data_IF_295603637561
#
_entry.id   IF_295603637561
#
_cell.length_a   1.000
_cell.length_b   1.000
_cell.length_c   1.000
_cell.angle_alpha   90.00
_cell.angle_beta   90.00
_cell.angle_gamma   90.00
#
_symmetry.space_group_name_H-M   'P 1'
#
loop_
_entity.id
_entity.type
_entity.pdbx_description
1 polymer ?
#
# COMPACT_ATOMS: atom_id res chain seq x y z
N UNK A 1 -15.28 4.31 52.48
CA UNK A 1 -16.00 5.02 52.03
C UNK A 1 -14.96 6.50 51.22
N UNK A 2 -15.97 7.25 50.51
CA UNK A 2 -15.78 8.38 50.17
C UNK A 2 -16.31 9.42 50.63
N UNK A 3 -15.60 10.41 51.34
CA UNK A 3 -15.89 11.90 51.72
C UNK A 3 -15.19 13.05 51.10
N UNK A 4 -16.54 14.01 50.49
CA UNK A 4 -15.83 15.23 50.12
C UNK A 4 -15.61 16.07 51.39
N UNK A 5 -14.69 16.52 51.07
CA UNK A 5 -13.73 17.80 51.92
C UNK A 5 -14.34 18.97 51.79
N UNK A 6 -14.84 20.12 52.55
CA UNK A 6 -15.52 21.18 51.97
C UNK A 6 -14.60 22.25 50.80
N UNK A 7 -13.09 21.85 51.08
CA UNK A 7 -12.02 22.04 50.33
C UNK A 7 -12.45 22.18 48.42
N UNK A 8 -13.10 20.94 48.52
CA UNK A 8 -13.49 20.02 47.16
C UNK A 8 -12.57 18.96 46.63
N UNK A 9 -11.92 18.27 47.52
CA UNK A 9 -10.94 17.55 47.71
C UNK A 9 -11.50 16.23 47.79
N UNK A 10 -11.25 15.66 47.26
CA UNK A 10 -11.90 13.72 47.24
C UNK A 10 -10.61 12.94 47.68
N UNK A 11 -10.90 12.33 49.02
CA UNK A 11 -10.07 11.53 49.45
C UNK A 11 -10.86 9.95 49.87
N UNK A 12 -9.88 9.25 48.65
CA UNK A 12 -10.11 7.43 48.66
C UNK A 12 -10.24 6.78 49.95
N UNK A 13 -10.86 6.64 50.63
CA UNK A 13 -10.58 5.91 52.35
C UNK A 13 -11.13 4.45 51.57
N UNK A 14 -10.41 3.55 51.19
CA UNK A 14 -10.30 2.39 51.65
C UNK A 14 -10.31 1.47 52.98
N UNK A 15 -11.44 1.31 53.49
CA UNK A 15 -11.45 0.28 54.76
C UNK A 15 -10.70 -0.46 54.68
N UNK A 16 -8.95 -0.61 54.63
CA UNK A 16 -8.62 -1.69 54.88
C UNK A 16 -8.75 -2.06 56.28
N UNK A 17 -9.12 -3.51 55.90
CA UNK A 17 -8.83 -4.28 57.76
C UNK A 17 -8.32 -3.68 58.17
N UNK A 18 -8.06 -3.46 59.53
CA UNK A 18 -6.73 -3.61 60.46
C UNK A 18 -6.49 -5.64 59.78
N UNK A 19 -4.94 -5.45 59.65
CA UNK A 19 -4.49 -7.06 59.49
C UNK A 19 -4.10 -7.19 61.18
N UNK A 20 -4.38 -8.21 61.82
CA UNK A 20 -3.92 -8.40 62.82
C UNK A 20 -2.52 -8.66 63.21
N UNK A 21 -1.80 -8.65 64.23
CA UNK A 21 -0.27 -9.06 64.27
C UNK A 21 -0.57 -10.41 63.89
N UNK A 22 -1.09 -11.50 63.94
CA UNK A 22 -0.76 -12.77 63.08
C UNK A 22 -0.44 -12.37 61.57
N UNK A 23 -1.60 -12.07 61.51
CA UNK A 23 -1.53 -11.78 59.98
C UNK A 23 -0.43 -11.11 59.13
N UNK A 24 -0.10 -9.92 59.93
CA UNK A 24 1.30 -8.83 59.76
C UNK A 24 2.73 -9.76 60.06
N UNK A 25 2.65 -10.96 60.77
CA UNK A 25 3.78 -11.49 60.53
C UNK A 25 3.39 -12.88 59.75
N UNK A 26 2.55 -13.26 59.47
CA UNK A 26 2.33 -14.51 58.07
C UNK A 26 2.27 -13.37 57.07
N UNK A 27 2.60 -12.46 56.67
CA UNK A 27 2.43 -11.42 55.30
C UNK A 27 3.88 -11.16 55.37
N UNK A 28 5.30 -11.05 56.44
CA UNK A 28 6.24 -10.40 56.47
C UNK A 28 6.89 -11.70 55.93
N UNK A 29 6.54 -12.77 56.50
CA UNK A 29 7.24 -13.97 55.78
C UNK A 29 7.11 -14.49 54.36
N UNK A 30 6.23 -13.23 53.84
CA UNK A 30 5.82 -14.31 52.38
C UNK A 30 6.76 -13.76 51.11
N UNK A 31 7.80 -12.91 51.51
CA UNK A 31 8.61 -12.10 50.52
C UNK A 31 10.16 -12.30 50.63
N UNK A 32 10.78 -12.24 49.71
CA UNK A 32 12.25 -12.54 49.96
C UNK A 32 13.41 -11.57 51.20
N UNK A 33 14.49 -12.48 51.80
CA UNK A 33 14.97 -11.73 52.77
C UNK A 33 15.11 -10.78 52.53
N UNK A 34 15.46 -10.11 51.31
CA UNK A 34 16.10 -8.29 51.04
C UNK A 34 14.21 -7.33 51.91
N UNK A 35 13.78 -7.95 50.93
CA UNK A 35 12.58 -7.37 51.04
C UNK A 35 11.68 -7.77 52.21
N UNK A 36 11.86 -8.36 52.92
CA UNK A 36 11.14 -8.36 54.66
C UNK A 36 12.03 -7.36 55.04
N UNK A 37 13.33 -7.33 55.06
CA UNK A 37 14.29 -6.38 55.89
C UNK A 37 13.87 -4.53 55.52
N UNK A 38 13.82 -4.65 54.33
CA UNK A 38 12.79 -3.29 54.37
C UNK A 38 10.97 -2.84 54.45
N UNK A 39 10.33 -4.29 54.62
CA UNK A 39 9.16 -4.50 55.32
C UNK A 39 8.86 -4.26 56.91
N UNK A 40 10.50 -4.86 58.08
CA UNK A 40 10.47 -4.76 58.92
C UNK A 40 10.37 -3.64 59.47
N UNK A 41 10.88 -2.13 58.38
CA UNK A 41 10.87 -0.98 58.74
C UNK A 41 9.89 -0.22 58.44
N UNK A 42 8.71 -0.52 58.14
CA UNK A 42 7.34 0.16 58.14
C UNK A 42 6.70 0.57 59.53
N UNK A 43 6.81 1.71 59.80
CA UNK A 43 6.24 1.99 60.99
C UNK A 43 4.75 2.36 59.99
N UNK A 44 3.55 2.36 61.54
CA UNK A 44 2.04 2.87 61.19
C UNK A 44 2.64 4.38 61.53
N UNK A 45 1.51 5.46 60.76
CA UNK A 45 1.48 6.83 60.95
C UNK A 45 0.55 6.65 61.76
N UNK A 46 0.31 7.79 62.59
CA UNK A 46 -1.00 7.82 63.46
C UNK A 46 -2.54 7.73 63.37
N UNK A 47 -2.41 6.96 61.93
CA UNK A 47 -4.08 6.43 61.74
C UNK A 47 -3.49 4.71 60.83
N UNK A 48 -2.88 4.48 61.67
CA UNK A 48 -2.38 2.57 61.74
C UNK A 48 -2.20 2.34 60.09
N UNK A 49 -2.16 3.28 58.92
CA UNK A 49 -1.25 2.64 57.78
C UNK A 49 0.37 2.56 57.44
N UNK A 50 0.71 1.31 56.73
CA UNK A 50 1.57 1.11 56.68
C UNK A 50 2.64 1.70 55.40
N UNK A 51 4.01 2.27 55.68
CA UNK A 51 4.61 2.97 54.58
C UNK A 51 5.83 2.08 54.15
N UNK A 52 5.27 2.32 52.75
CA UNK A 52 6.75 1.67 51.87
C UNK A 52 7.46 2.61 51.37
N UNK A 53 8.77 3.28 51.73
CA UNK A 53 9.70 4.12 51.16
C UNK A 53 8.99 5.70 50.87
N UNK A 54 8.22 5.79 52.30
CA UNK A 54 7.59 6.90 53.06
C UNK A 54 6.11 7.07 51.99
N UNK A 55 5.69 6.19 51.24
CA UNK A 55 4.36 6.32 50.63
C UNK A 55 3.29 4.91 51.55
N UNK A 56 2.50 5.53 51.39
CA UNK A 56 1.06 4.29 51.42
C UNK A 56 1.40 3.43 50.73
N UNK A 57 1.77 2.27 51.57
CA UNK A 57 1.39 0.48 51.12
C UNK A 57 0.45 -0.09 51.28
N UNK A 58 0.68 -0.70 50.09
CA UNK A 58 -0.78 -1.67 50.34
C UNK A 58 -0.58 -2.99 49.94
N UNK A 59 -1.23 -3.65 50.70
CA UNK A 59 -1.28 -5.00 50.90
C UNK A 59 -1.37 -5.99 49.80
N UNK A 60 -0.42 -7.40 48.97
CA UNK A 60 -0.40 -7.47 47.71
C UNK A 60 -1.37 -7.92 47.74
N UNK A 61 -2.37 -8.50 48.33
CA UNK A 61 -3.43 -9.17 47.83
C UNK A 61 -4.75 -8.13 47.63
N UNK A 62 -4.57 -6.96 48.22
CA UNK A 62 -5.47 -5.71 47.60
C UNK A 62 -4.99 -4.85 46.30
N UNK A 63 -3.48 -5.18 46.08
CA UNK A 63 -3.00 -4.36 45.23
C UNK A 63 -3.73 -4.55 43.55
N UNK A 64 -3.99 -5.02 43.20
CA UNK A 64 -4.62 -5.73 42.14
C UNK A 64 -6.12 -5.27 41.55
N UNK A 65 -6.79 -4.96 42.71
CA UNK A 65 -8.19 -4.79 42.69
C UNK A 65 -8.10 -3.12 42.92
N UNK A 66 -6.76 -2.50 43.96
CA UNK A 66 -6.36 -0.80 44.06
C UNK A 66 -6.24 -0.44 42.55
N UNK A 67 -5.26 -0.81 42.08
CA UNK A 67 -5.08 -0.43 41.29
C UNK A 67 -5.94 -0.49 39.93
N UNK A 68 -6.80 -1.64 40.16
CA UNK A 68 -8.39 -1.41 39.21
C UNK A 68 -8.98 -0.51 39.12
N UNK A 69 -9.87 -0.44 40.30
CA UNK A 69 -10.34 0.86 41.37
C UNK A 69 -9.49 1.86 40.75
N UNK A 70 -8.71 2.27 41.13
CA UNK A 70 -8.03 3.54 40.55
C UNK A 70 -7.74 3.87 39.23
N UNK A 71 -7.99 2.70 38.30
CA UNK A 71 -7.68 3.29 37.04
C UNK A 71 -8.93 3.77 36.32
N UNK A 72 -9.65 2.90 37.23
CA UNK A 72 -11.11 2.64 36.62
C UNK A 72 -11.99 3.93 36.98
N UNK A 73 -11.52 4.71 38.16
CA UNK A 73 -12.27 5.80 38.53
C UNK A 73 -12.91 7.48 37.58
N UNK A 74 -13.66 7.75 37.63
CA UNK A 74 -14.24 8.89 36.56
C UNK A 74 -13.21 10.08 36.79
N UNK A 75 -12.50 9.73 37.99
CA UNK A 75 -11.55 11.06 37.95
C UNK A 75 -10.56 11.47 37.66
N UNK A 76 -9.95 9.66 37.47
CA UNK A 76 -8.59 9.28 36.71
C UNK A 76 -8.31 8.34 34.87
N UNK A 77 -10.52 8.38 34.65
CA UNK A 77 -10.47 8.60 33.42
C UNK A 77 -9.67 7.32 32.37
N UNK A 78 -9.36 6.51 32.97
CA UNK A 78 -8.70 5.39 32.24
C UNK A 78 -7.05 5.65 31.53
N UNK A 79 -6.57 6.65 31.98
CA UNK A 79 -5.40 7.03 31.38
C UNK A 79 -4.28 5.61 30.97
N UNK A 80 -3.76 5.71 30.29
CA UNK A 80 -2.40 4.66 29.90
C UNK A 80 -1.17 4.61 30.88
N UNK A 81 -0.69 3.58 30.91
CA UNK A 81 0.70 3.42 32.07
C UNK A 81 1.20 3.96 32.54
N UNK A 82 1.69 5.19 31.75
CA UNK A 82 2.60 6.18 32.60
C UNK A 82 2.19 7.44 33.59
N UNK A 83 0.25 7.92 33.18
CA UNK A 83 0.40 8.37 34.08
C UNK A 83 -0.41 8.25 35.30
N UNK A 84 -1.52 6.62 35.46
CA UNK A 84 -1.82 5.85 36.19
C UNK A 84 -0.99 5.46 37.19
N UNK A 85 0.38 5.07 36.60
CA UNK A 85 1.90 4.82 37.41
C UNK A 85 2.27 6.24 38.75
N UNK A 86 2.21 7.39 37.87
CA UNK A 86 2.88 8.91 38.14
C UNK A 86 1.90 9.09 39.25
N UNK A 87 0.25 8.86 39.35
CA UNK A 87 -0.36 9.59 40.22
C UNK A 87 -0.58 8.70 41.35
N UNK A 88 -0.50 7.38 41.17
CA UNK A 88 -0.28 6.24 42.32
C UNK A 88 1.02 6.16 42.88
N UNK A 89 1.96 7.10 42.10
CA UNK A 89 3.56 7.31 42.98
C UNK A 89 3.53 8.49 43.56
N UNK A 90 2.15 9.68 43.83
CA UNK A 90 1.84 10.53 44.74
C UNK A 90 1.78 10.65 45.98
N UNK A 91 1.16 9.61 45.91
CA UNK A 91 0.61 9.03 47.54
C UNK A 91 0.71 7.26 48.00
N UNK A 92 0.97 6.78 46.62
CA UNK A 92 1.20 5.10 47.17
C UNK A 92 2.44 4.57 47.10
N UNK A 93 2.81 3.48 47.37
CA UNK A 93 4.17 2.74 47.04
C UNK A 93 4.38 1.32 47.40
N UNK A 94 4.73 0.36 46.19
CA UNK A 94 5.00 -1.11 46.92
C UNK A 94 6.09 -1.92 45.58
N UNK A 95 6.33 -2.88 45.72
CA UNK A 95 7.33 -3.57 44.78
C UNK A 95 6.43 -3.54 43.88
N UNK A 96 7.16 -3.26 42.62
CA UNK A 96 6.49 -3.89 41.31
C UNK A 96 5.19 -3.17 41.10
N UNK A 97 4.90 -1.99 41.37
CA UNK A 97 3.76 -1.12 41.40
C UNK A 97 3.28 -0.91 39.89
N UNK A 98 4.43 -0.49 38.64
CA UNK A 98 4.55 -0.16 37.51
C UNK A 98 4.23 -1.14 36.76
N UNK A 99 4.43 -2.95 37.18
CA UNK A 99 4.53 -3.71 36.47
C UNK A 99 2.98 -4.04 36.32
N UNK A 100 2.15 -4.14 37.52
CA UNK A 100 0.63 -4.26 38.19
C UNK A 100 0.24 -3.38 37.46
N UNK A 101 0.43 -2.08 37.37
CA UNK A 101 -0.35 -0.76 36.61
C UNK A 101 -0.56 -1.54 35.12
N UNK A 102 0.66 -2.00 34.69
CA UNK A 102 0.80 -2.48 33.15
C UNK A 102 0.06 -3.29 32.87
N UNK A 103 -0.34 -4.39 34.28
CA UNK A 103 -1.34 -5.97 33.63
C UNK A 103 -2.98 -5.30 33.87
N UNK A 104 -2.79 -4.37 34.71
CA UNK A 104 -4.81 -4.07 35.53
C UNK A 104 -5.44 -3.27 33.79
N UNK A 105 -3.98 -2.45 32.94
CA UNK A 105 -4.45 -1.62 32.05
C UNK A 105 -4.63 -2.52 30.78
N UNK A 106 -3.49 -3.55 30.77
CA UNK A 106 -3.95 -4.36 29.74
C UNK A 106 -4.96 -5.42 29.51
N UNK A 107 -5.62 -5.37 30.67
CA UNK A 107 -6.77 -6.08 30.78
C UNK A 107 -7.73 -5.29 31.08
N UNK A 108 -8.11 -4.16 30.94
CA UNK A 108 -9.04 -3.12 30.65
C UNK A 108 -9.49 -3.23 29.40
N UNK A 109 -11.07 -3.39 29.43
CA UNK A 109 -11.88 -3.59 28.20
C UNK A 109 -12.22 -2.17 27.39
N UNK A 110 -12.00 -0.98 28.24
CA UNK A 110 -12.85 0.29 28.29
C UNK A 110 -11.33 0.86 27.59
N UNK A 111 -10.50 0.99 28.16
CA UNK A 111 -9.28 1.39 27.39
C UNK A 111 -8.74 1.10 26.19
N UNK A 112 -9.01 -0.96 26.41
CA UNK A 112 -8.45 -1.39 24.97
C UNK A 112 -9.49 -0.88 23.60
N UNK A 113 -10.79 -0.49 24.10
CA UNK A 113 -11.63 -0.41 23.17
C UNK A 113 -11.37 1.50 22.88
N UNK A 114 -11.31 1.95 23.93
CA UNK A 114 -11.18 3.64 23.45
C UNK A 114 -9.80 4.14 23.14
N UNK A 115 -8.71 3.12 22.98
CA UNK A 115 -7.54 3.33 21.84
C UNK A 115 -7.86 3.25 21.16
N UNK A 116 -6.64 3.86 20.29
CA UNK A 116 -6.87 4.37 18.48
C UNK A 116 -6.07 3.24 18.12
N UNK A 117 -5.92 2.31 17.32
CA UNK A 117 -4.82 1.48 17.22
C UNK A 117 -3.89 2.07 16.23
N UNK A 118 -2.67 1.64 16.79
CA UNK A 118 -1.36 2.42 16.13
C UNK A 118 -0.75 1.38 15.74
N UNK A 119 -1.16 -0.15 15.33
CA UNK A 119 -0.17 -0.89 14.19
C UNK A 119 -0.79 -0.68 12.52
N UNK A 120 -0.08 -1.51 11.71
CA UNK A 120 -0.94 -1.64 10.32
C UNK A 120 -1.61 -2.29 10.36
N UNK A 121 -3.33 -2.34 9.10
CA UNK A 121 -4.29 -2.99 9.12
C UNK A 121 -3.66 -4.44 9.27
N UNK A 122 -4.51 -5.29 9.74
CA UNK A 122 -3.96 -6.53 9.17
C UNK A 122 -4.52 -7.09 8.43
N UNK A 123 -3.81 -8.29 7.33
CA UNK A 123 -4.26 -8.91 6.22
C UNK A 123 -2.68 -8.09 5.48
N UNK A 124 -2.86 -9.84 4.73
CA UNK A 124 -1.69 -9.31 3.59
C UNK A 124 -2.79 -9.25 2.66
N UNK A 125 -2.60 -8.70 1.22
CA UNK A 125 -2.79 -9.09 0.26
C UNK A 125 -2.57 -10.18 -0.52
N UNK A 126 -3.62 -11.02 -1.25
CA UNK A 126 -3.46 -11.92 -1.37
C UNK A 126 -3.71 -12.15 -2.63
N UNK A 127 -2.91 -12.18 -3.51
CA UNK A 127 -2.85 -11.85 -5.12
C UNK A 127 -3.80 -12.98 -5.74
N UNK A 128 -4.74 -12.90 -6.70
CA UNK A 128 -5.89 -13.14 -7.03
C UNK A 128 -5.08 -14.11 -8.13
N UNK A 129 -5.77 -15.15 -8.40
CA UNK A 129 -5.15 -15.80 -9.68
C UNK A 129 -4.85 -15.52 -11.07
N UNK A 130 -4.14 -15.65 -11.71
CA UNK A 130 -3.82 -15.31 -12.72
C UNK A 130 -4.65 -15.97 -14.06
N UNK A 131 -5.50 -15.57 -14.96
CA UNK A 131 -6.17 -16.12 -15.61
C UNK A 131 -5.14 -16.85 -17.03
N UNK A 132 -5.56 -18.04 -17.29
CA UNK A 132 -5.12 -18.92 -18.11
C UNK A 132 -5.32 -18.38 -19.59
N UNK A 133 -6.09 -17.51 -20.32
CA UNK A 133 -6.79 -17.57 -21.38
C UNK A 133 -7.84 -16.15 -21.47
N UNK A 134 -7.29 -15.73 -22.12
CA UNK A 134 -8.17 -14.15 -22.36
C UNK A 134 -9.49 -14.27 -22.75
N UNK A 135 -10.32 -13.07 -22.21
CA UNK A 135 -11.81 -13.59 -21.84
C UNK A 135 -12.24 -14.19 -21.04
N UNK A 136 -11.37 -15.02 -20.26
CA UNK A 136 -12.02 -16.44 -19.90
C UNK A 136 -12.27 -15.95 -18.30
N UNK A 137 -11.62 -14.94 -18.11
CA UNK A 137 -12.21 -14.30 -17.00
C UNK A 137 -11.86 -12.85 -16.73
N UNK A 138 -12.78 -12.36 -16.53
CA UNK A 138 -13.33 -10.87 -16.10
C UNK A 138 -13.62 -10.12 -15.45
N UNK A 139 -13.18 -8.75 -15.24
CA UNK A 139 -13.95 -7.98 -14.22
C UNK A 139 -14.98 -7.13 -14.99
N UNK A 140 -16.00 -6.19 -14.11
CA UNK A 140 -16.94 -5.48 -14.42
C UNK A 140 -17.22 -4.36 -13.52
N UNK A 141 -17.60 -3.34 -14.17
CA UNK A 141 -17.90 -2.08 -12.84
C UNK A 141 -18.67 -1.01 -13.53
N UNK A 142 -20.07 -0.30 -12.71
CA UNK A 142 -20.20 0.44 -13.09
C UNK A 142 -19.83 2.12 -12.83
N UNK A 143 -19.66 3.04 -13.47
CA UNK A 143 -19.27 4.70 -13.26
C UNK A 143 -20.75 5.17 -13.56
N UNK A 144 -21.14 5.67 -12.12
CA UNK A 144 -22.84 5.96 -11.67
C UNK A 144 -22.98 7.42 -11.51
N UNK A 145 -23.81 8.33 -11.78
CA UNK A 145 -24.05 9.45 -11.18
C UNK A 145 -22.94 10.35 -12.50
N UNK A 146 -23.25 10.26 -13.69
CA UNK A 146 -22.71 11.24 -14.47
C UNK A 146 -23.69 11.92 -15.11
N UNK A 147 -23.64 13.12 -15.46
CA UNK A 147 -24.86 13.68 -16.44
C UNK A 147 -25.04 13.03 -17.65
N UNK A 148 -26.25 13.37 -17.79
CA UNK A 148 -27.49 12.60 -19.15
C UNK A 148 -26.83 13.02 -19.98
N UNK A 149 -26.23 11.84 -21.12
CA UNK A 149 -25.74 12.46 -22.10
C UNK A 149 -26.33 11.26 -23.27
N UNK A 150 -26.69 11.93 -24.37
CA UNK A 150 -27.38 11.63 -25.09
C UNK A 150 -26.28 10.33 -26.80
N UNK A 151 -26.57 9.18 -26.84
CA UNK A 151 -26.36 8.72 -27.89
C UNK A 151 -26.52 9.38 -29.58
N UNK A 152 -25.39 9.31 -30.27
CA UNK A 152 -26.00 10.16 -32.04
C UNK A 152 -26.84 9.27 -32.39
N UNK A 153 -26.58 8.00 -32.55
CA UNK A 153 -26.94 7.35 -33.56
C UNK A 153 -28.76 7.15 -33.11
N UNK A 154 -28.58 6.64 -32.07
CA UNK A 154 -30.21 5.99 -31.09
C UNK A 154 -30.74 7.07 -30.49
N UNK A 155 -29.78 7.97 -30.29
CA UNK A 155 -31.23 9.04 -29.50
C UNK A 155 -31.61 8.66 -27.98
N UNK A 156 -30.77 7.76 -27.91
CA UNK A 156 -31.15 7.32 -26.79
C UNK A 156 -30.24 8.06 -25.54
N UNK A 157 -30.72 8.59 -24.29
CA UNK A 157 -29.96 9.17 -23.06
C UNK A 157 -29.48 8.00 -22.06
N UNK A 158 -28.19 8.07 -21.72
CA UNK A 158 -27.73 7.32 -20.88
C UNK A 158 -26.85 8.48 -19.22
N UNK A 159 -26.23 8.04 -18.52
CA UNK A 159 -26.24 8.14 -16.96
C UNK A 159 -25.25 7.30 -16.31
N UNK A 160 -25.02 6.17 -17.28
CA UNK A 160 -23.35 5.46 -16.26
C UNK A 160 -23.19 5.21 -17.60
N UNK A 161 -22.02 4.74 -17.14
CA UNK A 161 -21.07 3.45 -17.90
C UNK A 161 -20.83 2.65 -17.72
N UNK A 162 -20.90 1.84 -18.54
CA UNK A 162 -20.72 -0.07 -18.08
C UNK A 162 -19.38 -0.32 -18.57
N UNK A 163 -18.30 -0.62 -17.40
CA UNK A 163 -16.60 -0.80 -18.06
C UNK A 163 -16.72 -2.37 -17.84
N UNK A 164 -16.13 -3.11 -18.67
CA UNK A 164 -15.57 -4.71 -18.79
C UNK A 164 -14.00 -4.35 -18.86
N UNK A 165 -13.62 -5.47 -18.43
CA UNK A 165 -12.29 -5.26 -18.12
C UNK A 165 -11.94 -6.97 -18.68
N UNK A 166 -10.74 -7.03 -19.36
CA UNK A 166 -9.97 -9.01 -19.52
C UNK A 166 -9.15 -8.93 -18.31
N UNK A 167 -9.37 -9.66 -17.05
CA UNK A 167 -8.23 -9.98 -15.86
C UNK A 167 -7.05 -9.98 -16.69
N UNK A 168 -6.55 -10.95 -18.13
CA UNK A 168 -5.48 -11.15 -18.28
C UNK A 168 -4.33 -10.33 -19.89
N UNK A 169 -5.11 -9.55 -20.16
CA UNK A 169 -4.59 -8.66 -21.26
C UNK A 169 -4.65 -7.09 -20.95
N UNK A 170 -5.91 -7.14 -19.66
CA UNK A 170 -6.22 -5.58 -19.31
C UNK A 170 -6.94 -4.61 -20.51
N UNK A 171 -7.58 -5.31 -21.39
CA UNK A 171 -8.90 -4.97 -23.05
C UNK A 171 -10.08 -4.56 -22.29
N UNK A 172 -10.10 -3.28 -22.29
CA UNK A 172 -11.48 -2.56 -21.78
C UNK A 172 -12.32 -1.84 -22.74
N UNK A 173 -13.67 -2.72 -22.14
CA UNK A 173 -14.84 -1.63 -23.03
C UNK A 173 -15.22 -0.76 -22.08
N UNK A 174 -16.21 0.03 -22.72
CA UNK A 174 -16.69 1.24 -22.08
C UNK A 174 -17.86 1.48 -22.91
N UNK A 175 -18.85 1.21 -21.95
CA UNK A 175 -20.10 0.95 -22.97
C UNK A 175 -21.06 1.82 -21.80
N UNK A 176 -21.67 2.90 -22.89
CA UNK A 176 -23.22 3.61 -22.83
C UNK A 176 -24.13 2.59 -21.39
N UNK A 177 -24.41 3.40 -20.61
CA UNK A 177 -25.47 2.36 -19.67
C UNK A 177 -26.36 3.43 -19.01
N UNK A 178 -27.37 2.54 -18.48
CA UNK A 178 -28.73 3.70 -18.12
C UNK A 178 -28.74 2.79 -16.90
N UNK A 179 -28.40 3.74 -15.06
CA UNK A 179 -28.24 3.08 -14.10
C UNK A 179 -29.82 2.64 -13.60
N UNK A 180 -30.81 2.84 -14.52
CA UNK A 180 -32.23 2.46 -14.06
C UNK A 180 -32.22 1.27 -14.76
N UNK A 181 -31.53 0.40 -15.33
CA UNK A 181 -31.75 -0.90 -16.25
C UNK A 181 -32.19 -1.95 -15.61
N UNK A 182 -33.04 -2.83 -15.90
CA UNK A 182 -32.66 -4.58 -15.62
C UNK A 182 -32.02 -4.84 -15.69
N UNK A 183 -31.88 -6.17 -14.29
CA UNK A 183 -31.06 -7.39 -14.72
C UNK A 183 -31.20 -7.94 -15.71
N UNK A 184 -32.41 -8.08 -16.35
CA UNK A 184 -32.61 -8.80 -17.78
C UNK A 184 -32.30 -7.67 -18.95
N UNK A 185 -32.15 -6.10 -19.07
CA UNK A 185 -31.74 -5.46 -20.02
C UNK A 185 -30.05 -5.80 -19.96
N UNK A 186 -29.32 -6.05 -19.21
CA UNK A 186 -28.07 -6.06 -18.44
C UNK A 186 -27.64 -7.29 -19.15
N UNK A 187 -28.48 -8.39 -19.00
CA UNK A 187 -28.16 -9.91 -19.34
C UNK A 187 -28.29 -9.64 -20.90
N UNK A 188 -29.01 -8.79 -21.87
CA UNK A 188 -29.06 -8.74 -23.64
C UNK A 188 -27.79 -8.42 -23.53
N UNK A 189 -27.56 -6.93 -22.95
CA UNK A 189 -26.75 -6.24 -23.14
C UNK A 189 -25.29 -6.89 -23.10
N UNK A 190 -25.04 -7.50 -21.95
CA UNK A 190 -23.95 -8.34 -21.89
C UNK A 190 -24.33 -9.74 -23.24
N UNK A 191 -24.77 -10.01 -23.55
CA UNK A 191 -24.83 -11.43 -24.76
C UNK A 191 -24.25 -10.38 -26.43
N UNK A 192 -24.70 -9.07 -26.40
CA UNK A 192 -24.94 -8.19 -27.18
C UNK A 192 -23.18 -7.99 -27.30
N UNK A 193 -23.17 -7.13 -26.16
CA UNK A 193 -21.15 -6.36 -26.15
C UNK A 193 -20.56 -7.44 -25.82
N UNK A 194 -20.31 -8.30 -25.22
CA UNK A 194 -19.26 -9.34 -24.68
C UNK A 194 -19.12 -11.01 -25.60
N UNK A 195 -20.87 -11.44 -24.99
CA UNK A 195 -20.70 -13.04 -25.04
C UNK A 195 -20.45 -13.44 -26.69
N UNK A 196 -21.08 -12.43 -27.75
CA UNK A 196 -21.32 -12.62 -28.77
C UNK A 196 -19.64 -13.04 -29.83
N UNK A 197 -18.66 -11.99 -28.98
CA UNK A 197 -17.70 -11.88 -29.35
C UNK A 197 -16.82 -12.74 -29.08
N UNK A 198 -16.63 -13.09 -27.45
CA UNK A 198 -15.95 -13.99 -26.39
C UNK A 198 -16.35 -14.79 -26.16
N UNK A 199 -17.26 -15.58 -26.54
CA UNK A 199 -17.96 -16.68 -25.88
C UNK A 199 -18.16 -16.62 -24.19
N UNK A 200 -18.78 -17.45 -23.72
CA UNK A 200 -19.02 -17.12 -21.72
C UNK A 200 -17.54 -17.73 -21.10
N UNK A 201 -17.64 -16.46 -20.40
CA UNK A 201 -16.37 -16.31 -19.51
C UNK A 201 -16.62 -17.49 -18.29
N UNK A 202 -15.34 -17.86 -17.94
CA UNK A 202 -15.45 -18.81 -16.80
C UNK A 202 -15.48 -18.22 -15.15
N UNK A 203 -15.24 -16.75 -15.41
CA UNK A 203 -15.07 -16.23 -14.06
C UNK A 203 -15.74 -14.72 -14.31
N UNK A 204 -16.78 -14.14 -13.23
CA UNK A 204 -17.30 -12.44 -13.87
C UNK A 204 -16.85 -12.67 -12.57
N UNK A 205 -16.13 -11.63 -12.23
CA UNK A 205 -15.54 -10.75 -10.84
C UNK A 205 -16.31 -8.65 -11.39
N UNK A 206 -16.85 -9.07 -10.18
CA UNK A 206 -17.99 -7.82 -9.80
C UNK A 206 -18.17 -7.46 -8.42
N UNK A 207 -18.58 -5.88 -8.37
CA UNK A 207 -19.42 -5.44 -6.93
C UNK A 207 -20.32 -6.27 -6.39
N UNK A 208 -20.91 -5.80 -5.73
CA UNK A 208 -22.28 -6.95 -5.06
C UNK A 208 -23.61 -5.36 -5.38
N UNK A 209 -23.37 -5.08 -6.55
CA UNK A 209 -24.46 -4.27 -7.11
C UNK A 209 -25.37 -5.70 -7.50
N UNK A 210 -26.93 -4.60 -7.21
CA UNK A 210 -28.27 -5.06 -6.84
C UNK A 210 -28.67 -6.19 -8.66
N UNK A 211 -28.31 -5.22 -9.45
CA UNK A 211 -28.22 -6.22 -10.81
C UNK A 211 -27.76 -7.42 -10.79
N UNK A 212 -26.45 -7.82 -10.43
CA UNK A 212 -25.79 -9.05 -10.15
C UNK A 212 -26.48 -9.76 -9.22
N UNK A 213 -27.01 -9.21 -7.85
CA UNK A 213 -27.79 -10.31 -6.81
C UNK A 213 -29.29 -10.38 -6.34
N UNK A 214 -29.45 -10.01 -7.74
CA UNK A 214 -30.78 -10.79 -8.53
C UNK A 214 -30.97 -12.17 -8.68
N UNK A 215 -32.04 -12.30 -8.33
CA UNK A 215 -32.81 -13.84 -8.66
C UNK A 215 -32.86 -14.29 -10.13
N UNK A 216 -32.72 -12.95 -11.14
CA UNK A 216 -32.52 -12.99 -12.32
C UNK A 216 -31.29 -13.43 -12.75
N UNK A 217 -30.69 -12.08 -12.55
CA UNK A 217 -28.60 -12.00 -12.45
C UNK A 217 -28.06 -13.88 -12.09
N UNK A 218 -28.15 -14.43 -10.48
CA UNK A 218 -27.80 -15.09 -10.67
C UNK A 218 -28.59 -16.34 -11.16
N UNK A 219 -29.61 -16.39 -11.72
CA UNK A 219 -29.76 -17.66 -12.70
C UNK A 219 -29.28 -17.57 -13.86
N UNK A 220 -29.37 -16.28 -14.60
CA UNK A 220 -28.70 -16.28 -15.85
C UNK A 220 -27.36 -16.80 -16.35
N UNK A 221 -26.39 -16.08 -15.50
CA UNK A 221 -25.57 -16.35 -15.22
C UNK A 221 -24.90 -17.82 -15.32
N UNK A 222 -25.44 -18.29 -13.98
CA UNK A 222 -25.48 -19.70 -13.93
C UNK A 222 -25.61 -20.41 -15.10
N UNK A 223 -26.81 -20.30 -15.60
CA UNK A 223 -27.65 -20.99 -16.72
C UNK A 223 -26.48 -21.10 -17.58
N UNK A 224 -25.61 -19.89 -18.22
CA UNK A 224 -25.20 -19.94 -19.45
C UNK A 224 -23.48 -20.78 -18.92
N UNK A 225 -23.13 -20.73 -17.43
CA UNK A 225 -22.00 -21.88 -16.83
C UNK A 225 -20.63 -20.46 -16.98
N UNK A 226 -21.48 -19.51 -16.57
CA UNK A 226 -20.04 -18.53 -15.72
C UNK A 226 -20.66 -18.33 -14.28
N UNK A 227 -18.82 -18.41 -13.90
CA UNK A 227 -18.88 -17.99 -11.85
C UNK A 227 -19.12 -17.12 -12.17
N UNK A 228 -20.05 -16.52 -10.99
CA UNK A 228 -20.33 -15.23 -10.54
C UNK A 228 -19.09 -14.72 -9.13
N UNK A 229 -18.34 -14.38 -8.84
CA UNK A 229 -17.49 -13.83 -8.09
C UNK A 229 -17.41 -12.47 -7.40
N UNK A 230 -18.43 -11.99 -6.03
CA UNK A 230 -19.05 -10.53 -5.73
C UNK A 230 -16.97 -10.53 -5.02
N UNK A 231 -16.93 -9.41 -5.12
CA UNK A 231 -15.82 -8.16 -4.30
C UNK A 231 -16.54 -8.06 -3.28
N UNK A 232 -15.69 -8.21 -1.99
CA UNK A 232 -16.09 -7.74 -0.64
C UNK A 232 -16.64 -6.28 -0.41
N UNK A 233 -17.50 -5.94 0.11
CA UNK A 233 -17.76 -4.13 0.63
C UNK A 233 -16.53 -3.63 1.73
N UNK A 234 -15.27 -4.35 1.98
CA UNK A 234 -14.57 -3.78 2.63
C UNK A 234 -12.81 -4.44 1.93
N UNK A 235 -13.13 -4.83 1.19
CA UNK A 235 -11.28 -4.95 0.16
C UNK A 235 -11.77 -4.74 -0.96
N UNK A 236 -11.24 -3.46 -1.10
CA UNK A 236 -10.90 -2.88 -2.53
C UNK A 236 -10.23 -3.41 -3.46
N UNK A 237 -9.10 -4.15 -2.78
CA UNK A 237 -8.00 -5.11 -3.35
C UNK A 237 -8.01 -5.90 -4.56
N UNK A 238 -9.31 -7.10 -4.41
CA UNK A 238 -9.85 -7.42 -5.47
C UNK A 238 -10.08 -7.11 -6.81
N UNK A 239 -10.68 -5.94 -6.64
CA UNK A 239 -11.06 -5.27 -8.03
C UNK A 239 -10.04 -3.98 -8.16
N UNK A 240 -8.90 -3.98 -7.86
CA UNK A 240 -8.07 -2.70 -8.08
C UNK A 240 -7.52 -2.38 -9.79
N UNK A 241 -7.76 -3.30 -10.56
CA UNK A 241 -7.74 -3.34 -11.89
C UNK A 241 -8.48 -2.68 -12.51
N UNK A 242 -10.13 -2.48 -12.72
CA UNK A 242 -11.36 -1.88 -13.04
C UNK A 242 -11.75 -0.64 -11.95
N UNK A 243 -10.81 -0.12 -10.55
CA UNK A 243 -10.84 0.99 -10.14
C UNK A 243 -9.65 2.10 -11.07
N UNK A 244 -8.56 1.34 -11.17
CA UNK A 244 -8.07 2.06 -11.98
C UNK A 244 -7.92 2.34 -13.53
N UNK A 245 -8.63 1.20 -14.10
CA UNK A 245 -9.67 1.65 -15.32
C UNK A 245 -10.53 2.46 -15.70
N UNK A 246 -11.35 2.92 -14.56
CA UNK A 246 -12.40 4.04 -14.31
C UNK A 246 -11.81 4.98 -14.22
N UNK A 247 -10.30 5.40 -13.16
CA UNK A 247 -9.89 6.71 -13.23
C UNK A 247 -9.00 6.86 -14.13
N UNK A 248 -8.63 6.41 -15.50
CA UNK A 248 -7.89 6.51 -16.40
C UNK A 248 -9.21 6.76 -17.43
N UNK A 249 -10.70 6.36 -17.74
CA UNK A 249 -11.72 6.66 -18.66
C UNK A 249 -11.87 7.78 -18.02
N UNK A 250 -12.16 8.65 -16.62
CA UNK A 250 -12.64 9.36 -16.16
C UNK A 250 -11.92 10.66 -16.52
N UNK A 251 -10.51 10.24 -16.29
CA UNK A 251 -9.17 11.18 -16.64
C UNK A 251 -9.50 11.76 -18.08
N UNK A 252 -9.34 10.73 -19.07
CA UNK A 252 -9.69 10.82 -20.68
C UNK A 252 -11.14 11.85 -20.28
N UNK A 253 -12.48 11.66 -19.92
CA UNK A 253 -13.57 12.43 -19.85
C UNK A 253 -13.75 13.72 -19.96
N UNK A 254 -12.70 13.79 -18.29
CA UNK A 254 -12.51 14.94 -18.08
C UNK A 254 -11.33 15.95 -19.16
N UNK A 255 -10.66 15.29 -19.85
CA UNK A 255 -10.24 16.12 -20.57
C UNK A 255 -11.04 16.67 -21.99
N UNK A 256 -11.39 15.84 -22.71
CA UNK A 256 -12.51 15.97 -24.14
C UNK A 256 -13.98 15.98 -23.86
N UNK A 257 -14.51 16.28 -22.73
CA UNK A 257 -15.99 16.51 -22.48
C UNK A 257 -16.15 18.05 -22.58
N UNK A 258 -17.36 18.32 -23.58
CA UNK A 258 -17.70 20.15 -23.49
C UNK A 258 -18.05 20.47 -22.35
N UNK A 259 -18.52 21.74 -22.22
CA UNK A 259 -18.62 22.14 -20.97
C UNK A 259 -19.97 21.78 -20.59
N UNK A 260 -21.42 21.84 -21.24
CA UNK A 260 -22.11 21.21 -20.57
C UNK A 260 -22.52 19.77 -19.93
N UNK A 261 -21.41 18.91 -20.43
CA UNK A 261 -21.02 17.77 -19.88
C UNK A 261 -22.11 16.68 -20.83
N UNK A 262 -22.44 16.70 -21.88
CA UNK A 262 -23.38 16.14 -22.06
C UNK A 262 -23.43 15.45 -23.31
N UNK A 263 -21.95 15.77 -23.71
CA UNK A 263 -21.16 14.31 -25.14
C UNK A 263 -20.00 13.48 -24.45
N UNK A 264 -20.64 12.38 -23.24
CA UNK A 264 -19.32 12.21 -23.27
C UNK A 264 -19.63 10.47 -23.96
N UNK A 265 -20.97 10.11 -24.03
CA UNK A 265 -21.29 9.06 -24.74
C UNK A 265 -20.74 8.94 -26.42
N UNK A 266 -20.52 9.95 -26.67
CA UNK A 266 -19.91 10.02 -28.56
C UNK A 266 -18.41 9.81 -28.10
N UNK A 267 -17.70 10.55 -26.81
CA UNK A 267 -16.65 10.02 -26.48
C UNK A 267 -15.82 8.80 -26.25
N UNK A 268 -17.30 7.61 -25.92
CA UNK A 268 -16.72 6.70 -25.35
C UNK A 268 -16.22 5.66 -25.62
N UNK A 269 -16.05 5.76 -27.61
CA UNK A 269 -15.47 4.40 -28.94
C UNK A 269 -14.01 5.85 -28.41
N UNK A 270 -13.83 6.54 -28.97
CA UNK A 270 -12.80 6.93 -28.56
C UNK A 270 -11.76 7.27 -27.73
N UNK A 271 -12.16 6.93 -26.20
CA UNK A 271 -11.67 6.60 -25.15
C UNK A 271 -11.15 5.40 -24.97
N UNK A 272 -11.93 4.13 -25.82
CA UNK A 272 -11.63 2.93 -25.66
C UNK A 272 -10.06 2.38 -26.63
N UNK A 273 -10.27 3.16 -27.79
CA UNK A 273 -9.52 3.16 -28.69
C UNK A 273 -8.00 3.38 -27.97
N UNK A 274 -8.22 5.22 -27.25
CA UNK A 274 -6.96 5.01 -26.85
C UNK A 274 -6.42 4.70 -25.78
N UNK A 275 -7.24 4.27 -24.79
CA UNK A 275 -6.98 2.70 -23.55
C UNK A 275 -5.88 1.95 -24.46
N UNK A 276 -7.32 1.08 -25.05
CA UNK A 276 -6.83 -0.36 -25.38
C UNK A 276 -5.26 -0.18 -26.35
N UNK A 277 -5.09 0.81 -26.90
CA UNK A 277 -3.56 1.07 -27.49
C UNK A 277 -2.80 1.88 -26.90
N UNK A 278 -2.75 2.42 -25.88
CA UNK A 278 -1.86 2.62 -24.93
C UNK A 278 -1.26 1.70 -24.56
N UNK A 279 0.28 1.61 -24.15
CA UNK A 279 1.14 0.61 -23.67
C UNK A 279 0.87 0.81 -22.25
N UNK A 280 1.07 -0.46 -21.31
CA UNK A 280 0.53 -0.62 -20.04
C UNK A 280 1.85 -0.98 -19.62
N UNK A 281 2.47 0.09 -18.36
CA UNK A 281 3.78 0.09 -17.52
C UNK A 281 4.39 -1.42 -17.25
N UNK A 282 3.24 -2.12 -16.84
CA UNK A 282 3.39 -3.55 -15.87
C UNK A 282 3.40 -4.20 -17.14
N UNK A 283 2.68 -4.20 -18.15
CA UNK A 283 3.21 -5.52 -19.24
C UNK A 283 4.21 -5.25 -20.75
N UNK A 284 4.54 -3.62 -20.54
CA UNK A 284 5.33 -3.27 -21.66
C UNK A 284 4.79 -3.77 -23.50
N UNK A 285 3.56 -3.68 -23.11
CA UNK A 285 2.38 -4.20 -24.54
C UNK A 285 1.24 -3.53 -24.53
N UNK A 286 0.71 -3.04 -25.52
CA UNK A 286 -0.95 -2.55 -25.65
C UNK A 286 -1.73 -3.70 -25.17
N UNK A 287 -2.63 -3.43 -24.62
CA UNK A 287 -4.25 -4.26 -24.63
C UNK A 287 -4.30 -5.01 -25.59
N UNK A 288 -4.62 -3.60 -27.06
CA UNK A 288 -4.81 -4.43 -28.09
C UNK A 288 -4.04 -5.26 -28.70
N UNK A 289 -2.79 -4.86 -28.71
CA UNK A 289 -1.46 -5.84 -28.91
C UNK A 289 -1.53 -7.24 -28.33
N UNK A 290 -2.06 -7.41 -27.31
CA UNK A 290 -1.88 -8.63 -26.04
C UNK A 290 -3.09 -9.27 -26.73
N UNK A 291 -4.16 -8.68 -27.08
CA UNK A 291 -5.24 -9.60 -27.16
C UNK A 291 -5.51 -10.10 -28.73
N UNK A 292 -5.15 -9.68 -29.45
CA UNK A 292 -5.22 -9.66 -31.45
C UNK A 292 -3.60 -9.61 -31.81
N UNK A 293 -2.68 -10.10 -31.18
CA UNK A 293 -1.23 -10.17 -31.60
C UNK A 293 -0.97 -9.33 -32.52
N UNK A 294 -1.24 -8.19 -32.79
CA UNK A 294 -0.58 -7.29 -33.44
C UNK A 294 -1.03 -5.68 -33.00
N UNK A 295 -0.60 -4.44 -33.48
CA UNK A 295 -0.95 -2.77 -33.11
C UNK A 295 -1.87 -2.67 -33.49
N UNK A 296 -3.07 -1.39 -33.05
CA UNK A 296 -4.13 -0.72 -33.68
C UNK A 296 -3.55 0.31 -34.21
N UNK A 297 -3.38 0.42 -35.63
CA UNK A 297 -3.15 1.66 -36.69
C UNK A 297 -3.86 2.73 -36.00
N UNK A 298 -3.59 3.84 -35.39
CA UNK A 298 -4.89 4.90 -34.86
C UNK A 298 -4.43 5.75 -35.76
N UNK A 299 -3.23 6.16 -36.18
CA UNK A 299 -2.86 6.87 -37.24
C UNK A 299 -2.11 6.65 -38.25
N UNK A 300 -2.79 7.04 -39.71
CA UNK A 300 -1.76 6.61 -40.98
C UNK A 300 -0.81 7.81 -41.16
N UNK A 301 0.34 7.40 -41.67
CA UNK A 301 1.37 8.04 -42.03
C UNK A 301 0.82 9.19 -43.62
N UNK A 302 1.24 10.48 -43.20
CA UNK A 302 0.02 11.63 -44.04
C UNK A 302 0.47 11.05 -45.85
N UNK A 303 1.68 10.71 -46.04
CA UNK A 303 2.29 9.75 -47.12
C UNK A 303 1.58 8.96 -47.06
N UNK A 304 0.81 7.78 -46.66
CA UNK A 304 0.08 6.65 -47.21
C UNK A 304 -1.39 7.08 -47.52
N UNK A 305 -2.26 8.07 -47.36
CA UNK A 305 -2.90 8.76 -48.10
C UNK A 305 -3.10 8.71 -49.15
N UNK A 306 -3.33 7.47 -50.18
CA UNK A 306 -3.58 8.28 -51.52
C UNK A 306 -4.32 9.29 -51.65
N UNK A 307 -3.90 10.13 -52.73
CA UNK A 307 -4.36 11.39 -53.45
C UNK A 307 -5.84 10.87 -54.04
N UNK A 308 -6.71 10.44 -52.98
CA UNK A 308 -8.09 10.42 -53.55
C UNK A 308 -8.43 11.78 -54.19
N UNK A 309 -9.10 11.41 -55.60
CA UNK A 309 -9.43 12.71 -56.32
C UNK A 309 -10.44 13.62 -55.13
N UNK A 310 -9.75 14.56 -55.42
CA UNK A 310 -10.30 15.78 -54.68
C UNK A 310 -11.88 15.71 -54.58
N UNK A 311 -12.31 15.15 -53.38
CA UNK A 311 -13.88 15.37 -53.14
C UNK A 311 -14.16 16.99 -52.80
N UNK A 312 -14.41 17.78 -54.30
CA UNK A 312 -15.09 18.61 -54.14
C UNK A 312 -15.73 19.23 -53.19
N UNK A 313 -16.58 18.41 -52.75
CA UNK A 313 -17.93 18.80 -51.59
C UNK A 313 -17.22 17.56 -50.47
N UNK A 314 -16.21 18.31 -49.28
CA UNK A 314 -16.30 17.70 -48.16
C UNK A 314 -17.18 18.17 -47.45
N UNK A 315 -18.53 17.61 -46.72
CA UNK A 315 -19.29 17.79 -45.68
C UNK A 315 -18.60 18.82 -44.55
N UNK A 316 -19.02 19.60 -44.47
CA UNK A 316 -18.38 20.72 -43.36
C UNK A 316 -18.18 19.45 -41.88
N UNK A 317 -19.50 19.46 -41.86
CA UNK A 317 -19.37 18.80 -40.74
C UNK A 317 -18.32 17.33 -40.01
N UNK A 318 -17.65 16.62 -41.29
CA UNK A 318 -16.74 16.29 -41.14
C UNK A 318 -15.70 16.33 -40.92
N UNK A 319 -15.67 17.91 -41.13
CA UNK A 319 -14.37 18.74 -41.22
C UNK A 319 -14.14 19.03 -40.04
N UNK A 320 -15.35 19.72 -39.63
CA UNK A 320 -15.53 19.95 -37.95
C UNK A 320 -15.11 18.89 -36.84
N UNK A 321 -15.77 17.88 -37.56
CA UNK A 321 -15.54 16.53 -36.09
C UNK A 321 -14.01 16.25 -36.00
N UNK A 322 -13.31 15.78 -37.44
CA UNK A 322 -11.85 16.11 -37.26
C UNK A 322 -11.14 17.00 -36.57
N UNK A 323 -11.61 18.06 -36.95
CA UNK A 323 -10.79 19.16 -36.47
C UNK A 323 -10.86 19.33 -35.18
N UNK A 324 -11.57 18.77 -34.39
CA UNK A 324 -12.49 19.17 -32.68
C UNK A 324 -11.60 17.84 -32.26
N UNK A 325 -11.37 17.09 -32.77
CA UNK A 325 -10.37 15.75 -32.73
C UNK A 325 -9.00 16.10 -32.07
N UNK A 326 -8.44 16.61 -33.37
CA UNK A 326 -7.05 17.21 -33.82
C UNK A 326 -6.91 18.29 -32.50
N UNK A 327 -7.97 19.23 -32.38
CA UNK A 327 -7.68 20.24 -31.59
C UNK A 327 -7.23 19.94 -29.73
N UNK A 328 -8.53 19.13 -29.44
CA UNK A 328 -8.45 18.45 -27.93
C UNK A 328 -7.11 17.41 -27.60
N UNK A 329 -7.01 16.73 -29.07
CA UNK A 329 -5.34 16.20 -28.99
C UNK A 329 -4.52 16.74 -28.49
N UNK A 330 -4.37 18.56 -29.20
CA UNK A 330 -3.06 19.22 -29.22
C UNK A 330 -3.06 19.64 -27.96
N UNK A 331 -4.57 19.96 -26.93
CA UNK A 331 -4.43 20.29 -25.78
C UNK A 331 -4.01 19.96 -24.85
N UNK A 332 -4.24 18.30 -25.10
CA UNK A 332 -3.82 17.23 -24.13
C UNK A 332 -2.30 17.13 -23.95
N UNK A 333 -1.88 17.13 -25.24
CA UNK A 333 -0.42 17.31 -25.34
C UNK A 333 0.08 18.34 -24.56
N UNK A 334 -0.14 19.88 -24.40
CA UNK A 334 0.65 20.47 -24.06
C UNK A 334 0.14 20.41 -22.45
N UNK A 335 -1.31 20.01 -22.22
CA UNK A 335 -1.37 20.33 -20.75
C UNK A 335 -0.62 18.82 -19.73
N UNK A 336 -0.22 17.88 -20.78
CA UNK A 336 0.46 16.62 -20.11
C UNK A 336 2.16 17.28 -20.01
N UNK A 337 2.29 18.27 -21.34
CA UNK A 337 3.75 19.23 -21.47
C UNK A 337 3.76 19.89 -19.53
N UNK A 338 2.69 20.45 -19.46
CA UNK A 338 2.78 21.11 -18.74
C UNK A 338 2.69 20.82 -16.94
N UNK A 339 2.11 19.36 -16.64
CA UNK A 339 2.20 18.31 -15.97
C UNK A 339 3.14 17.95 -15.54
N UNK A 340 4.23 17.70 -16.53
CA UNK A 340 5.48 16.82 -16.49
C UNK A 340 5.97 17.81 -16.39
N UNK A 341 6.42 19.08 -16.73
CA UNK A 341 7.22 20.36 -16.07
C UNK A 341 7.07 20.66 -14.72
N UNK A 342 5.28 20.68 -14.10
CA UNK A 342 4.72 20.68 -13.16
C UNK A 342 5.19 19.52 -11.76
N UNK A 343 5.51 18.42 -12.14
CA UNK A 343 6.17 17.44 -11.60
C UNK A 343 7.50 17.72 -11.41
N UNK A 344 7.90 17.60 -12.69
CA UNK A 344 9.61 18.23 -12.64
C UNK A 344 10.23 19.76 -11.23
N UNK A 345 9.29 20.54 -11.45
CA UNK A 345 9.57 21.33 -10.76
C UNK A 345 9.22 21.22 -9.14
N UNK A 346 7.82 20.17 -8.74
CA UNK A 346 8.23 20.04 -7.69
C UNK A 346 8.92 18.54 -6.81
N UNK A 347 9.34 18.46 -8.08
CA UNK A 347 10.38 17.03 -7.46
C UNK A 347 12.08 17.68 -7.57
N UNK A 348 12.34 18.65 -8.30
CA UNK A 348 13.40 19.77 -8.89
C UNK A 348 14.10 20.16 -7.73
N UNK A 349 12.75 21.00 -6.73
CA UNK A 349 12.79 21.80 -5.51
C UNK A 349 13.67 21.08 -4.46
N UNK A 350 13.55 20.18 -4.11
CA UNK A 350 14.30 19.26 -3.17
C UNK A 350 15.81 17.93 -3.61
N UNK A 351 16.01 18.75 -5.26
CA UNK A 351 17.23 18.73 -5.46
C UNK A 351 18.21 19.64 -5.85
N UNK A 352 19.88 19.17 -5.89
CA UNK A 352 20.44 20.01 -6.49
C UNK A 352 20.94 19.18 -8.06
N UNK A 353 21.53 20.31 -8.83
CA UNK A 353 21.57 18.94 -10.05
C UNK A 353 23.72 18.38 -10.01
N UNK A 354 23.23 17.46 -10.71
CA UNK A 354 24.43 16.58 -10.31
C UNK A 354 25.45 16.79 -11.11
N UNK A 355 26.74 16.15 -10.61
CA UNK A 355 28.30 16.96 -11.32
C UNK A 355 28.26 16.78 -13.29
N UNK A 356 28.80 17.48 -13.54
CA UNK A 356 29.17 16.84 -14.96
C UNK A 356 29.92 15.72 -15.13
N UNK A 357 29.76 14.46 -15.41
CA UNK A 357 30.70 13.47 -15.59
C UNK A 357 31.01 13.24 -16.78
N UNK A 358 32.19 12.78 -17.31
CA UNK A 358 32.54 12.24 -18.52
C UNK A 358 33.08 10.59 -18.71
N UNK A 359 33.18 10.45 -19.66
CA UNK A 359 34.36 9.08 -20.09
C UNK A 359 35.09 9.19 -20.03
N UNK A 360 35.71 8.35 -19.09
CA UNK A 360 36.91 8.64 -18.37
C UNK A 360 36.94 8.95 -16.62
N UNK A 361 36.69 9.80 -16.88
CA UNK A 361 36.13 10.23 -15.02
C UNK A 361 36.34 9.03 -14.08
N UNK A 362 36.89 9.47 -12.66
CA UNK A 362 36.61 8.50 -11.81
C UNK A 362 35.82 9.37 -10.61
N UNK A 363 35.14 7.98 -10.11
CA UNK A 363 34.02 8.49 -9.54
C UNK A 363 33.86 7.22 -8.22
N UNK A 364 33.60 7.71 -7.48
CA UNK A 364 33.07 6.45 -6.18
C UNK A 364 31.95 6.40 -6.16
N UNK A 365 31.36 5.44 -5.58
CA UNK A 365 29.97 4.82 -5.69
C UNK A 365 29.36 4.82 -4.25
N UNK A 366 28.50 5.56 -4.06
CA UNK A 366 27.89 5.42 -2.75
C UNK A 366 26.93 4.34 -1.89
N UNK A 367 27.71 3.73 -0.89
CA UNK A 367 26.90 2.48 -0.47
C UNK A 367 25.55 3.86 1.15
N UNK A 368 24.47 3.43 0.26
CA UNK A 368 23.46 4.62 0.78
C UNK A 368 22.52 3.19 1.94
N UNK A 369 22.46 4.03 3.06
CA UNK A 369 21.15 2.97 4.12
C UNK A 369 20.02 3.73 3.75
N UNK A 370 19.67 4.98 3.12
CA UNK A 370 18.53 5.88 3.34
C UNK A 370 17.02 5.46 2.76
N UNK A 371 17.02 4.58 1.61
CA UNK A 371 15.96 4.35 0.90
C UNK A 371 16.03 2.73 0.21
N UNK A 372 15.43 1.99 1.10
CA UNK A 372 15.18 0.41 1.31
C UNK A 372 15.44 -0.41 -0.78
N UNK A 373 15.66 0.35 -1.12
CA UNK A 373 15.30 -0.22 -2.74
C UNK A 373 16.81 -0.74 -3.98
N UNK A 374 17.73 -0.22 -3.34
CA UNK A 374 18.96 -0.70 -3.77
C UNK A 374 20.09 -1.68 -2.66
N UNK A 375 19.89 -2.88 -3.27
CA UNK A 375 20.93 -3.79 -2.85
C UNK A 375 22.62 -3.44 -2.53
N UNK A 376 23.02 -2.16 -3.11
CA UNK A 376 24.30 -1.69 -2.31
C UNK A 376 24.36 -1.73 -1.19
N UNK A 377 23.63 -1.85 -0.02
CA UNK A 377 23.91 -1.84 1.14
C UNK A 377 24.45 -3.21 1.67
N UNK A 378 24.20 -4.25 1.04
CA UNK A 378 24.56 -5.69 1.23
C UNK A 378 26.39 -6.07 0.74
N UNK A 379 26.61 -4.85 -0.15
CA UNK A 379 28.04 -5.16 -0.24
C UNK A 379 29.10 -5.24 1.15
N UNK A 380 29.29 -6.23 1.52
CA UNK A 380 30.49 -6.05 2.51
C UNK A 380 31.99 -6.42 2.25
N UNK A 381 32.87 -5.55 2.58
CA UNK A 381 34.01 -5.69 2.49
C UNK A 381 34.66 -6.52 3.84
N UNK A 382 35.37 -7.25 3.67
CA UNK A 382 36.39 -7.78 4.19
C UNK A 382 36.61 -7.15 6.22
N UNK A 383 36.14 -6.14 6.22
CA UNK A 383 36.30 -4.92 7.48
C UNK A 383 35.08 -5.64 8.61
N UNK A 384 35.55 -6.03 9.62
CA UNK A 384 35.22 -6.83 10.70
C UNK A 384 33.78 -5.73 11.18
N UNK A 385 33.73 -4.48 10.65
CA UNK A 385 32.39 -3.62 10.94
C UNK A 385 32.32 -2.69 9.78
N UNK A 386 30.71 -3.05 9.30
CA UNK A 386 29.64 -1.91 8.94
C UNK A 386 29.57 -0.57 9.23
N UNK A 387 29.77 -0.79 10.85
CA UNK A 387 29.52 0.74 11.09
C UNK A 387 30.61 1.47 10.86
N UNK A 388 31.85 0.97 10.91
CA UNK A 388 33.07 1.86 10.82
C UNK A 388 33.65 1.43 9.54
N UNK A 389 32.89 0.92 8.81
CA UNK A 389 32.86 0.64 6.77
C UNK A 389 33.16 2.01 6.14
N UNK A 390 33.96 2.25 5.09
CA UNK A 390 33.58 3.47 4.25
C UNK A 390 32.29 3.50 3.79
N UNK A 391 32.13 4.24 3.32
CA UNK A 391 30.49 4.72 2.45
C UNK A 391 30.84 4.48 1.86
N UNK A 392 31.70 4.93 0.77
CA UNK A 392 32.25 4.97 -0.46
C UNK A 392 32.98 4.04 -0.84
N UNK A 393 32.91 3.37 -2.29
CA UNK A 393 33.70 2.71 -2.97
C UNK A 393 33.94 3.12 -4.09
N UNK A 394 35.06 2.85 -4.31
CA UNK A 394 36.05 3.07 -6.06
C UNK A 394 37.24 3.68 -5.19
N UNK A 395 37.74 5.03 -6.04
CA UNK A 395 37.08 5.19 -7.41
C UNK A 395 37.45 3.97 -8.22
N UNK A 396 36.05 4.37 -9.16
CA UNK A 396 35.76 4.02 -10.07
C UNK A 396 36.00 4.34 -11.80
N UNK A 397 36.28 3.85 -12.82
CA UNK A 397 36.61 4.73 -14.07
C UNK A 397 35.24 4.68 -14.49
N UNK A 398 34.65 5.69 -15.18
CA UNK A 398 33.48 5.71 -15.98
C UNK A 398 33.58 5.30 -17.38
N UNK A 399 33.25 3.98 -17.66
CA UNK A 399 33.31 3.32 -18.71
C UNK A 399 32.73 3.84 -19.78
N UNK A 400 31.38 4.32 -19.90
CA UNK A 400 30.21 4.67 -20.93
C UNK A 400 29.37 6.14 -19.95
N UNK A 401 28.99 6.99 -20.40
CA UNK A 401 27.96 7.75 -20.17
C UNK A 401 26.49 7.15 -20.87
N UNK A 402 25.73 6.54 -20.35
CA UNK A 402 24.41 6.16 -21.25
C UNK A 402 23.38 7.02 -21.26
N UNK A 403 23.03 7.79 -20.28
CA UNK A 403 22.16 9.02 -20.18
C UNK A 403 22.85 10.36 -19.64
N UNK A 404 22.10 11.45 -19.49
CA UNK A 404 22.27 12.59 -18.62
C UNK A 404 22.27 12.37 -17.13
N UNK A 405 21.67 11.42 -16.76
CA UNK A 405 21.77 10.83 -15.08
C UNK A 405 21.98 9.04 -14.91
N UNK A 406 22.67 8.55 -16.23
CA UNK A 406 22.91 6.68 -15.72
C UNK A 406 24.38 6.81 -16.21
N UNK A 407 24.95 6.30 -15.41
CA UNK A 407 26.59 6.07 -15.96
C UNK A 407 27.01 4.69 -15.84
N UNK A 408 27.68 4.09 -16.77
CA UNK A 408 28.36 2.64 -16.89
C UNK A 408 29.75 2.79 -16.27
N UNK A 409 30.25 2.11 -15.03
CA UNK A 409 31.19 1.76 -14.48
C UNK A 409 32.38 0.98 -14.74
N UNK A 410 33.31 1.01 -14.89
CA UNK A 410 34.54 -0.58 -15.01
C UNK A 410 34.48 -0.84 -13.32
N UNK A 411 33.70 -2.01 -13.06
CA UNK A 411 34.20 -2.97 -11.88
C UNK A 411 35.14 -3.89 -11.78
N UNK A 412 35.76 -4.27 -10.82
CA UNK A 412 36.08 -5.45 -10.53
C UNK A 412 35.94 -6.71 -10.81
N UNK A 413 36.15 -7.21 -11.33
CA UNK A 413 35.41 -8.54 -11.36
C UNK A 413 34.95 -9.69 -10.14
N UNK A 414 35.37 -9.14 -9.02
CA UNK A 414 34.96 -9.75 -7.42
C UNK A 414 33.35 -8.94 -7.01
N UNK A 415 33.25 -7.69 -8.16
CA UNK A 415 32.52 -7.41 -7.35
C UNK A 415 30.42 -7.65 -8.48
N UNK A 416 29.64 -9.11 -8.53
CA UNK A 416 28.92 -8.99 -9.08
C UNK A 416 27.48 -8.34 -9.07
N UNK A 417 27.86 -7.40 -9.36
CA UNK A 417 26.59 -5.97 -9.06
C UNK A 417 26.50 -5.32 -10.90
N UNK A 418 25.10 -5.12 -11.25
CA UNK A 418 25.00 -4.29 -12.87
C UNK A 418 25.63 -3.18 -12.54
N UNK A 419 26.75 -3.12 -13.89
CA UNK A 419 27.96 -1.84 -13.55
C UNK A 419 27.16 -0.62 -14.18
N UNK A 420 25.90 -0.30 -13.91
CA UNK A 420 25.26 0.86 -14.20
C UNK A 420 24.25 1.61 -12.91
N UNK A 421 25.01 2.74 -13.04
CA UNK A 421 24.38 3.08 -11.69
C UNK A 421 24.15 4.64 -12.08
N UNK A 422 22.55 5.37 -11.43
CA UNK A 422 22.41 6.57 -11.46
C UNK A 422 23.17 7.71 -10.81
N UNK A 423 22.75 8.73 -11.11
CA UNK A 423 24.15 9.91 -10.95
C UNK A 423 24.25 10.58 -9.37
N UNK A 424 22.97 9.98 -8.89
CA UNK A 424 22.45 10.56 -7.29
C UNK A 424 23.71 9.31 -6.69
N UNK A 425 23.93 8.55 -6.84
CA UNK A 425 24.62 7.23 -6.27
C UNK A 425 26.12 7.57 -6.76
N UNK A 426 26.18 8.62 -7.41
CA UNK A 426 27.94 8.71 -8.00
C UNK A 426 28.30 10.22 -7.09
N UNK A 427 29.57 10.16 -6.85
CA UNK A 427 30.27 11.40 -6.15
C UNK A 427 31.63 11.46 -6.75
N UNK A 428 32.33 12.87 -7.31
CA UNK A 428 33.19 12.95 -8.26
C UNK A 428 34.53 12.28 -7.34
N UNK A 429 35.29 11.97 -8.26
CA UNK A 429 36.90 11.34 -7.22
C UNK A 429 37.84 12.37 -7.36
N UNK A 430 39.09 12.85 -7.01
CA UNK A 430 39.90 13.44 -7.45
C UNK A 430 41.21 12.63 -7.81
N UNK A 431 41.76 13.64 -9.35
CA UNK A 431 42.23 13.37 -10.38
C UNK A 431 43.39 12.11 -10.07
N UNK A 432 43.92 12.52 -8.64
CA UNK A 432 45.08 12.21 -8.44
C UNK A 432 44.87 10.51 -7.76
N UNK A 433 43.39 10.31 -7.33
CA UNK A 433 43.23 8.88 -6.59
C UNK A 433 43.58 7.96 -7.09
N UNK A 434 44.25 7.00 -6.79
CA UNK A 434 44.14 5.31 -6.92
C UNK A 434 43.48 4.32 -7.53
N UNK A 435 43.14 4.04 -8.64
CA UNK A 435 42.16 3.06 -9.16
C UNK A 435 42.16 1.93 -8.29
N UNK A 436 40.80 1.59 -7.66
CA UNK A 436 41.04 0.25 -6.91
C UNK A 436 40.43 -0.46 -7.60
N UNK A 437 41.45 -1.23 -7.95
CA UNK A 437 41.92 -2.77 -8.80
C UNK A 437 40.95 -4.08 -8.65
N UNK A 438 41.37 -3.94 -7.21
CA UNK A 438 41.03 -5.06 -6.10
C UNK A 438 40.48 -4.72 -4.92
N UNK A 439 38.91 -4.83 -4.96
CA UNK A 439 38.24 -4.74 -3.80
C UNK A 439 37.89 -5.87 -3.11
N UNK A 440 38.22 -5.85 -2.34
CA UNK A 440 38.03 -7.74 -0.99
C UNK A 440 36.75 -7.83 -0.49
N UNK A 441 36.09 -8.03 -1.03
CA UNK A 441 34.56 -8.13 -0.47
C UNK A 441 34.31 -9.53 -0.33
N UNK A 442 33.48 -9.93 0.92
CA UNK A 442 33.34 -11.45 1.30
C UNK A 442 32.49 -12.29 0.27
N UNK A 443 32.85 -13.20 -0.54
CA UNK A 443 32.23 -14.30 -1.18
C UNK A 443 31.03 -14.54 0.46
N UNK A 444 29.96 -14.71 -0.38
CA UNK A 444 28.82 -15.56 0.54
C UNK A 444 29.05 -17.19 -0.07
N UNK A 445 29.89 -17.59 0.71
CA UNK A 445 30.02 -19.13 0.37
C UNK A 445 29.16 -20.00 0.86
N UNK A 446 27.38 -19.63 0.67
CA UNK A 446 26.59 -20.44 1.20
C UNK A 446 25.77 -20.86 0.66
N UNK A 447 26.44 -21.72 -0.62
CA UNK A 447 25.34 -22.54 -1.72
C UNK A 447 25.90 -24.03 -1.25
N UNK A 448 25.35 -24.75 -1.10
CA UNK A 448 25.60 -26.54 -1.06
C UNK A 448 24.83 -26.62 -2.10
N UNK A 449 25.87 -27.82 -3.07
CA UNK A 449 25.05 -28.95 -3.82
C UNK A 449 24.59 -30.05 -3.05
N UNK A 450 23.41 -30.49 -3.35
CA UNK A 450 22.27 -31.76 -2.43
C UNK A 450 22.49 -32.59 -3.37
N UNK A 451 23.75 -33.88 -3.14
CA UNK A 451 23.59 -34.50 -3.87
C UNK A 451 22.37 -35.22 -4.02
N UNK A 452 21.92 -35.88 -3.07
CA UNK A 452 20.32 -36.96 -2.92
C UNK A 452 19.53 -36.14 -1.45
N UNK A 453 17.89 -36.12 -1.55
CA UNK A 453 17.35 -35.52 -0.44
C UNK A 453 16.85 -36.99 0.40
N UNK A 454 17.51 -37.44 1.76
CA UNK A 454 17.07 -38.66 2.33
C UNK A 454 15.80 -38.49 2.68
N UNK A 455 15.16 -37.30 3.36
CA UNK A 455 14.08 -36.99 3.98
C UNK A 455 13.73 -36.12 4.16
N UNK A 456 12.40 -35.36 5.17
CA UNK A 456 11.87 -34.19 4.46
C UNK A 456 11.29 -34.26 5.69
N UNK A 457 11.26 -32.95 7.05
CA UNK A 457 10.68 -32.92 8.12
C UNK A 457 9.77 -31.28 8.28
N UNK A 458 8.62 -31.21 9.14
CA UNK A 458 8.06 -29.38 9.03
C UNK A 458 8.62 -29.04 10.76
N UNK A 459 9.49 -28.09 10.79
CA UNK A 459 9.51 -27.48 11.96
C UNK A 459 9.30 -26.24 11.69
N UNK A 460 8.40 -25.09 13.13
CA UNK A 460 8.26 -24.36 12.68
C UNK A 460 7.28 -23.48 11.18
N UNK A 461 6.97 -23.96 10.80
CA UNK A 461 6.28 -23.85 9.36
C UNK A 461 7.50 -23.87 8.34
N UNK A 462 8.59 -24.06 8.42
CA UNK A 462 9.88 -24.70 6.95
C UNK A 462 9.83 -26.00 6.96
N UNK A 463 9.90 -26.67 5.68
CA UNK A 463 10.54 -27.88 5.52
C UNK A 463 11.50 -27.75 5.86
N UNK A 464 12.15 -29.36 6.22
CA UNK A 464 13.78 -29.13 6.29
C UNK A 464 14.30 -30.53 5.84
N UNK A 465 15.04 -30.59 4.38
CA UNK A 465 15.60 -31.71 3.84
C UNK A 465 16.91 -32.25 4.75
N UNK A 466 16.76 -33.64 4.78
CA UNK A 466 18.24 -34.17 5.39
C UNK A 466 18.48 -34.81 4.14
N UNK A 467 19.69 -34.18 3.83
CA UNK A 467 20.30 -34.23 2.09
C UNK A 467 21.35 -34.85 2.86
N UNK A 468 22.08 -35.74 1.38
CA UNK A 468 23.23 -36.41 1.81
C UNK A 468 24.49 -35.30 0.42
#
# INVERSE_FOLDING_TARGET
MLRRKDDGTVQLYVTLKQPTPEELAQFRNSYDPEEQKEIKQLKGNDKDQLLFRGKIYIPRQQQKEFVRKFHKDPLHGHQGMFKTTKRLQEKYNFPELRQMVKQVIKDCNIYNKAKAARHKPYGLLQPTEIPDKVWNTIAWNFITGLPTSKDPITGVEYDTVWVIIDRLTKYGYFLPFKGTATAEQLAYAFIRYYLDKHGVPEKIISDRDKLFTSKFGTSFFKQIGAKLRFSTAYHPQTDGQTERLNQTLEQYLRSYVNYQQNNWVELLPLAQIAYNTSVNEDMGISPHTAVYGHDAETQRPEQSIRKAPIITAVAPRAETVVTEIKTAQARLQSELQFLQQRMAQYYNKKRIEGPILARGDKVYLLRQKQNATTNLSQIKTKRPSDKLDFKKLGPFKIEEVISKTNYRLSLPKTMRIHPVFHISLLEPAPKDAPLKKNLEIEKDDNEYEVEKILDSRMVKNKIQYLVK
#
